data_IF_093347301242
#
_entry.id   IF_093347301242
#
_cell.length_a   1.000
_cell.length_b   1.000
_cell.length_c   1.000
_cell.angle_alpha   90.00
_cell.angle_beta   90.00
_cell.angle_gamma   90.00
#
_symmetry.space_group_name_H-M   'P 1'
#
loop_
_entity.id
_entity.type
_entity.pdbx_description
1 polymer ?
#
# COMPACT_ATOMS: atom_id res chain seq x y z
N UNK A 1 8.44 17.12 6.12
CA UNK A 1 9.13 17.86 4.91
C UNK A 1 8.09 18.93 4.50
N UNK A 2 7.80 20.36 4.11
CA UNK A 2 6.90 20.76 3.93
C UNK A 2 6.49 20.68 2.25
N UNK A 3 4.76 20.81 2.08
CA UNK A 3 4.81 20.52 0.67
C UNK A 3 5.57 21.66 -0.63
N UNK A 4 6.39 23.07 0.00
CA UNK A 4 7.02 23.58 -1.19
C UNK A 4 8.36 23.05 -1.00
N UNK A 5 8.76 22.53 -0.49
CA UNK A 5 10.28 21.45 -0.43
C UNK A 5 10.09 20.77 -1.46
N UNK A 6 9.12 19.35 -0.86
CA UNK A 6 8.63 18.17 -1.49
C UNK A 6 8.24 18.69 -3.45
N UNK A 7 7.42 20.36 -3.86
CA UNK A 7 6.86 20.10 -4.66
C UNK A 7 8.60 20.94 -5.69
N UNK A 8 9.41 21.10 -4.78
CA UNK A 8 10.57 21.76 -5.58
C UNK A 8 11.02 20.40 -5.98
N UNK A 9 11.23 19.64 -5.54
CA UNK A 9 11.88 18.13 -5.59
C UNK A 9 11.88 17.54 -6.31
N UNK A 10 9.80 17.11 -6.82
CA UNK A 10 9.59 16.58 -7.55
C UNK A 10 9.66 17.63 -8.82
N UNK A 11 10.41 18.52 -9.09
CA UNK A 11 10.19 19.68 -10.26
C UNK A 11 9.52 20.43 -10.49
N UNK A 12 8.33 20.88 -9.71
CA UNK A 12 7.52 21.98 -10.16
C UNK A 12 7.91 23.31 -9.43
N UNK A 13 8.08 24.57 -10.14
CA UNK A 13 8.43 25.95 -9.93
C UNK A 13 8.38 26.23 -8.47
N UNK A 14 9.19 27.07 -7.88
CA UNK A 14 9.35 27.75 -6.74
C UNK A 14 7.56 28.21 -6.63
N UNK A 15 7.40 28.88 -7.21
CA UNK A 15 6.16 29.80 -7.11
C UNK A 15 4.85 29.24 -7.13
N UNK A 16 4.97 28.15 -7.30
CA UNK A 16 3.81 26.74 -7.69
C UNK A 16 3.61 25.77 -6.77
N UNK A 17 4.49 25.35 -6.32
CA UNK A 17 5.42 24.04 -6.12
C UNK A 17 4.39 23.82 -4.79
N UNK A 18 3.91 24.42 -3.83
CA UNK A 18 3.08 24.01 -2.26
C UNK A 18 1.48 24.24 -2.95
N UNK A 19 1.17 24.92 -4.07
CA UNK A 19 -0.34 24.78 -4.38
C UNK A 19 -0.44 23.56 -5.18
N UNK A 20 0.21 23.27 -6.04
CA UNK A 20 0.39 22.21 -6.70
C UNK A 20 0.29 20.80 -5.89
N UNK A 21 1.55 20.68 -4.41
CA UNK A 21 1.12 19.77 -3.72
C UNK A 21 0.09 19.66 -2.61
N UNK A 22 -0.23 20.89 -2.45
CA UNK A 22 -1.84 21.04 -1.85
C UNK A 22 -2.94 20.36 -2.89
N UNK A 23 -3.32 20.63 -4.08
CA UNK A 23 -4.19 19.70 -5.06
C UNK A 23 -4.20 18.39 -4.77
N UNK A 24 -2.45 18.06 -4.58
CA UNK A 24 -2.10 16.21 -4.69
C UNK A 24 -3.30 15.79 -3.03
N UNK A 25 -2.74 16.53 -2.53
CA UNK A 25 -2.87 15.94 -1.14
C UNK A 25 -4.36 16.09 -0.45
N UNK A 26 -4.77 17.02 -1.03
CA UNK A 26 -6.65 17.18 -1.04
C UNK A 26 -7.50 16.17 -1.99
N UNK A 27 -6.84 15.44 -3.06
CA UNK A 27 -7.48 14.62 -3.97
C UNK A 27 -8.24 15.52 -4.98
N UNK A 28 -7.69 16.57 -4.95
CA UNK A 28 -8.22 17.54 -6.18
C UNK A 28 -8.04 17.43 -7.54
N UNK A 29 -6.47 16.73 -7.64
CA UNK A 29 -6.04 16.42 -8.16
C UNK A 29 -5.42 14.83 -8.49
N UNK A 30 -5.35 14.13 -9.38
CA UNK A 30 -4.15 12.69 -9.34
C UNK A 30 -3.29 13.42 -9.98
N UNK A 31 -1.87 12.37 -9.64
CA UNK A 31 -0.53 12.42 -10.21
C UNK A 31 -0.15 11.52 -10.85
N UNK A 32 -0.25 11.92 -12.19
CA UNK A 32 0.33 10.51 -13.36
C UNK A 32 1.43 10.06 -12.67
N UNK A 33 1.67 9.13 -13.87
CA UNK A 33 2.83 8.31 -13.04
C UNK A 33 4.21 8.43 -13.26
N UNK A 34 4.30 9.46 -13.72
CA UNK A 34 5.70 10.21 -13.82
C UNK A 34 5.95 10.82 -12.35
N UNK A 35 4.61 11.70 -11.81
CA UNK A 35 5.04 12.22 -10.96
C UNK A 35 4.83 11.45 -9.53
N UNK A 36 4.05 10.40 -9.64
CA UNK A 36 4.04 9.42 -8.45
C UNK A 36 5.29 8.67 -8.62
N UNK A 37 6.09 8.41 -9.79
CA UNK A 37 7.64 7.55 -9.71
C UNK A 37 8.88 8.83 -8.75
N UNK A 38 8.12 9.89 -9.13
CA UNK A 38 9.15 11.20 -8.64
C UNK A 38 8.76 11.35 -6.99
N UNK A 39 7.59 11.14 -6.67
CA UNK A 39 6.94 10.84 -5.35
C UNK A 39 7.40 10.09 -4.52
N UNK A 40 7.51 9.04 -4.93
CA UNK A 40 8.01 8.01 -4.24
C UNK A 40 9.03 8.04 -4.26
N UNK A 41 9.95 8.49 -4.88
CA UNK A 41 11.79 8.40 -4.89
C UNK A 41 12.39 9.62 -3.83
N UNK A 42 11.22 10.62 -4.00
CA UNK A 42 11.13 11.46 -2.86
C UNK A 42 10.66 11.20 -1.52
N UNK A 43 10.10 10.48 -1.29
CA UNK A 43 9.82 9.40 0.36
C UNK A 43 10.48 8.40 0.32
N UNK A 44 11.26 7.92 -0.70
CA UNK A 44 12.01 6.78 -0.19
C UNK A 44 11.39 5.30 0.30
N UNK A 45 10.18 5.91 -0.99
CA UNK A 45 9.12 4.22 -0.65
C UNK A 45 8.74 3.52 -2.23
N UNK A 46 8.42 2.29 -2.62
CA UNK A 46 8.03 2.13 -3.64
C UNK A 46 6.57 2.54 -4.32
N UNK A 47 6.60 2.54 -5.58
CA UNK A 47 5.73 3.68 -6.59
C UNK A 47 4.30 3.28 -6.32
N UNK A 48 4.38 1.27 -5.70
CA UNK A 48 2.70 0.90 -5.57
C UNK A 48 2.15 0.85 -4.14
N UNK A 49 3.20 1.58 -3.06
CA UNK A 49 2.83 1.81 -1.53
C UNK A 49 1.98 3.46 -2.24
N UNK A 50 2.41 4.12 -3.23
CA UNK A 50 1.44 5.20 -3.53
C UNK A 50 0.37 5.50 -4.53
N UNK A 51 0.08 3.91 -5.45
CA UNK A 51 -0.42 3.51 -6.10
C UNK A 51 -1.64 2.91 -5.67
N UNK A 52 -2.51 3.18 -4.46
CA UNK A 52 -3.57 2.27 -3.78
C UNK A 52 -4.87 2.59 -4.05
N UNK A 53 -5.62 1.20 -3.98
CA UNK A 53 -7.48 1.89 -4.36
C UNK A 53 -7.97 2.77 -3.84
N UNK A 54 -8.96 3.58 -4.05
CA UNK A 54 -9.59 4.07 -3.44
C UNK A 54 -10.41 3.76 -2.19
N UNK A 55 -9.88 3.69 -1.49
CA UNK A 55 -11.03 2.82 -0.18
C UNK A 55 -10.99 3.89 1.06
N UNK A 56 -11.76 5.08 0.50
CA UNK A 56 -11.95 6.23 1.71
C UNK A 56 -13.09 6.01 2.04
N UNK A 57 -13.92 5.56 1.66
CA UNK A 57 -15.62 5.00 2.15
C UNK A 57 -15.42 3.35 2.67
N UNK A 58 -16.09 3.66 3.50
CA UNK A 58 -16.31 1.77 3.77
C UNK A 58 -17.39 0.60 2.64
N UNK A 59 -18.25 1.70 2.16
CA UNK A 59 -18.48 1.14 0.89
C UNK A 59 -17.72 0.79 -0.70
N UNK A 60 -16.55 1.48 -0.65
CA UNK A 60 -15.63 1.79 -1.25
C UNK A 60 -14.74 0.55 -1.12
N UNK A 61 -13.93 0.52 0.34
CA UNK A 61 -13.21 -0.54 1.42
C UNK A 61 -14.21 -2.39 0.58
N UNK A 62 -15.18 -2.14 1.00
CA UNK A 62 -15.86 -3.67 0.54
C UNK A 62 -15.76 -3.79 -0.73
N UNK A 63 -16.22 -3.07 -1.89
CA UNK A 63 -16.46 -3.53 -3.41
C UNK A 63 -14.67 -3.72 -3.65
N UNK A 64 -13.62 -3.24 -2.62
CA UNK A 64 -11.97 -3.64 -3.28
C UNK A 64 -12.53 -5.13 -2.50
N UNK A 65 -12.72 -5.80 -1.55
CA UNK A 65 -12.93 -6.56 -0.85
C UNK A 65 -13.65 -7.75 -1.71
N UNK A 66 -14.61 -7.69 -2.65
CA UNK A 66 -15.24 -8.32 -3.19
C UNK A 66 -14.47 -8.61 -4.80
N UNK A 67 -13.73 -7.54 -5.17
CA UNK A 67 -13.14 -7.48 -5.99
C UNK A 67 -11.57 -8.83 -6.12
N UNK A 68 -11.47 -7.91 -4.65
CA UNK A 68 -9.88 -9.61 -4.51
C UNK A 68 -10.31 -10.79 -3.57
N UNK A 69 -11.74 -11.10 -3.91
CA UNK A 69 -12.68 -12.56 -3.95
C UNK A 69 -12.47 -12.98 -5.01
N UNK A 70 -12.79 -12.28 -6.10
CA UNK A 70 -12.99 -12.73 -7.77
C UNK A 70 -11.80 -12.96 -8.34
N UNK A 71 -10.41 -11.94 -8.19
CA UNK A 71 -9.51 -11.75 -8.55
C UNK A 71 -8.40 -12.95 -7.91
N UNK A 72 -8.49 -13.07 -6.91
CA UNK A 72 -7.43 -13.75 -5.98
C UNK A 72 -8.01 -14.79 -5.35
N UNK A 73 -9.45 -15.22 -4.69
CA UNK A 73 -9.98 -16.13 -3.99
C UNK A 73 -9.84 -15.76 -2.57
N UNK A 74 -9.92 -14.65 -2.21
CA UNK A 74 -9.97 -14.08 -1.02
C UNK A 74 -11.29 -13.80 0.12
N UNK A 75 -11.56 -15.05 0.57
CA UNK A 75 -12.90 -15.16 0.85
C UNK A 75 -13.27 -15.11 2.43
N UNK A 76 -14.85 -14.74 2.58
CA UNK A 76 -14.69 -14.84 3.72
C UNK A 76 -15.02 -16.05 4.99
N UNK A 77 -14.32 -16.29 5.83
CA UNK A 77 -15.14 -17.11 6.85
C UNK A 77 -15.20 -16.82 8.25
N UNK A 78 -15.40 -17.86 9.25
CA UNK A 78 -15.23 -17.51 10.80
C UNK A 78 -14.44 -18.25 11.50
N UNK A 79 -13.65 -17.55 12.49
CA UNK A 79 -12.45 -18.41 13.34
C UNK A 79 -13.23 -17.57 14.78
N UNK A 80 -13.48 -18.46 15.44
CA UNK A 80 -13.88 -18.16 17.29
C UNK A 80 -15.39 -17.09 17.24
N UNK A 81 -15.97 -17.29 16.03
CA UNK A 81 -17.04 -16.36 15.87
C UNK A 81 -17.02 -15.05 15.12
N UNK A 82 -15.79 -14.82 15.15
CA UNK A 82 -15.03 -13.70 14.51
C UNK A 82 -15.11 -13.81 12.93
N UNK A 83 -15.76 -12.99 12.17
CA UNK A 83 -15.51 -12.80 10.78
C UNK A 83 -14.08 -12.79 10.17
N UNK A 84 -13.31 -13.57 9.75
CA UNK A 84 -12.09 -13.82 8.78
C UNK A 84 -11.68 -13.86 7.72
N UNK A 85 -10.89 -12.92 6.98
CA UNK A 85 -10.53 -13.01 5.63
C UNK A 85 -9.73 -14.65 5.29
N UNK A 86 -9.91 -15.57 4.68
CA UNK A 86 -8.67 -16.59 3.86
C UNK A 86 -8.79 -16.68 2.38
N UNK A 87 -7.47 -17.46 2.41
CA UNK A 87 -6.98 -17.85 0.86
C UNK A 87 -8.36 -18.84 0.75
N UNK A 88 -8.64 -18.61 -0.94
CA UNK A 88 -9.01 -20.39 -0.99
C UNK A 88 -8.28 -21.10 -1.68
N UNK A 89 -7.87 -22.54 -1.01
CA UNK A 89 -6.98 -23.11 -1.82
C UNK A 89 -7.05 -24.03 -2.84
N UNK A 90 -8.52 -23.69 -3.36
CA UNK A 90 -8.95 -24.19 -5.15
C UNK A 90 -8.49 -23.25 -5.94
N UNK A 91 -7.89 -22.43 -5.33
CA UNK A 91 -7.41 -21.24 -6.90
C UNK A 91 -5.80 -21.94 -7.61
N UNK A 92 -5.12 -22.60 -7.07
CA UNK A 92 -4.60 -23.28 -7.84
C UNK A 92 -2.82 -21.97 -7.58
N UNK A 93 -2.59 -21.72 -8.74
CA UNK A 93 -1.19 -20.75 -8.68
C UNK A 93 -1.98 -19.70 -7.92
N UNK A 94 -3.16 -18.88 -7.66
CA UNK A 94 -3.64 -17.76 -7.03
C UNK A 94 -2.81 -18.16 -5.45
N UNK A 95 -4.03 -19.20 -5.51
CA UNK A 95 -3.24 -20.15 -3.69
C UNK A 95 -2.10 -19.06 -3.18
N UNK A 96 -1.01 -20.01 -4.13
CA UNK A 96 0.46 -20.57 -3.84
C UNK A 96 1.15 -18.86 -3.92
N UNK A 97 1.09 -18.31 -4.90
CA UNK A 97 1.75 -16.64 -4.63
C UNK A 97 1.05 -16.24 -3.54
N UNK A 98 -0.30 -15.61 -3.21
CA UNK A 98 -1.00 -15.19 -2.41
C UNK A 98 -0.37 -15.67 -1.20
N UNK A 99 -0.13 -17.11 -0.63
CA UNK A 99 0.10 -17.52 0.66
C UNK A 99 1.48 -17.50 1.25
N UNK A 100 2.76 -17.41 -0.06
CA UNK A 100 3.94 -16.60 0.34
C UNK A 100 3.62 -15.36 0.69
N UNK A 101 3.17 -14.39 -0.47
CA UNK A 101 3.00 -12.84 0.32
C UNK A 101 2.63 -12.93 1.15
N UNK A 102 1.19 -13.46 2.21
CA UNK A 102 0.90 -13.12 3.15
C UNK A 102 1.61 -13.97 4.10
N UNK A 103 2.65 -14.96 4.02
CA UNK A 103 3.40 -15.85 5.14
C UNK A 103 4.38 -14.72 5.05
N UNK A 104 5.35 -13.77 4.39
CA UNK A 104 5.74 -12.86 4.89
C UNK A 104 5.61 -11.63 5.06
N UNK A 105 4.06 -11.28 5.01
CA UNK A 105 3.25 -10.07 5.82
C UNK A 105 3.18 -10.59 7.56
N UNK A 106 2.72 -11.94 7.82
CA UNK A 106 2.87 -12.51 8.95
C UNK A 106 4.09 -12.44 9.44
N UNK A 107 4.94 -13.11 9.22
CA UNK A 107 6.24 -13.16 10.06
C UNK A 107 6.61 -11.64 10.05
N UNK A 108 6.43 -10.26 8.89
CA UNK A 108 7.08 -9.00 9.70
C UNK A 108 6.20 -8.47 11.06
N UNK A 109 4.76 -8.86 10.82
CA UNK A 109 3.74 -8.73 11.93
C UNK A 109 4.37 -9.30 12.82
N UNK A 110 4.89 -10.27 13.11
CA UNK A 110 4.73 -11.08 14.30
C UNK A 110 6.47 -10.45 15.15
N UNK A 111 7.18 -10.32 14.08
CA UNK A 111 8.75 -9.34 14.76
C UNK A 111 8.38 -7.97 15.31
N UNK A 112 7.54 -7.47 14.44
CA UNK A 112 6.89 -6.47 15.34
C UNK A 112 6.28 -6.51 16.80
N UNK A 113 5.30 -7.30 16.92
CA UNK A 113 4.71 -8.00 18.23
C UNK A 113 5.57 -8.62 18.95
N UNK A 114 6.66 -9.06 18.88
CA UNK A 114 7.65 -10.01 19.39
C UNK A 114 8.18 -8.40 19.96
N UNK A 115 9.00 -7.25 19.02
CA UNK A 115 9.50 -6.47 19.39
C UNK A 115 11.04 -6.85 19.15
N UNK A 116 10.80 -7.69 17.77
CA UNK A 116 12.55 -7.61 16.95
C UNK A 116 12.89 -7.09 16.38
N UNK A 117 11.56 -6.14 15.81
CA UNK A 117 11.66 -5.21 14.85
C UNK A 117 10.47 -3.87 15.71
N UNK A 118 11.31 -2.60 15.22
CA UNK A 118 10.36 -1.36 15.44
C UNK A 118 9.45 -1.18 14.55
N UNK A 119 8.43 -0.73 15.02
CA UNK A 119 7.24 0.00 13.80
C UNK A 119 8.01 0.96 12.97
N UNK A 120 8.54 1.70 12.51
CA UNK A 120 9.72 2.31 11.75
C UNK A 120 10.19 1.29 10.46
N UNK A 121 10.82 0.07 11.40
CA UNK A 121 11.20 -1.06 10.13
C UNK A 121 10.47 -1.62 9.70
N UNK A 122 9.12 -2.07 10.38
CA UNK A 122 7.61 -2.59 9.87
C UNK A 122 7.34 -1.81 8.73
N UNK A 123 7.23 -0.48 8.93
CA UNK A 123 6.55 0.77 7.80
C UNK A 123 7.78 0.60 7.02
N UNK A 124 8.88 0.80 6.69
CA UNK A 124 9.78 0.38 6.02
C UNK A 124 9.43 -0.57 4.85
N UNK A 125 9.19 -1.91 5.51
CA UNK A 125 9.61 -3.48 4.95
C UNK A 125 8.37 -2.75 4.29
N UNK A 126 7.03 -2.32 4.48
CA UNK A 126 5.74 -2.48 3.42
C UNK A 126 5.74 -1.86 2.75
N UNK A 127 6.10 -0.20 3.06
CA UNK A 127 6.12 0.79 1.42
C UNK A 127 7.24 0.70 0.43
N UNK A 128 8.12 -0.77 0.86
CA UNK A 128 9.23 -1.23 -0.11
C UNK A 128 8.81 -2.50 -0.59
N UNK A 129 7.57 -2.95 -0.34
CA UNK A 129 7.30 -4.11 -0.66
C UNK A 129 6.91 -4.39 -2.25
N UNK A 130 7.41 -5.43 -2.83
CA UNK A 130 8.17 -6.54 -2.47
C UNK A 130 9.81 -6.10 -2.42
N UNK A 131 10.14 -6.36 -1.55
CA UNK A 131 11.88 -6.25 -1.46
C UNK A 131 12.69 -6.78 -2.32
N UNK A 132 12.95 -5.73 -3.58
CA UNK A 132 13.84 -6.33 -4.69
C UNK A 132 15.40 -7.09 -3.79
N UNK A 133 15.83 -8.25 -4.15
CA UNK A 133 17.01 -8.96 -4.01
C UNK A 133 18.12 -8.25 -4.66
N UNK A 134 18.88 -7.41 -4.01
CA UNK A 134 19.74 -6.61 -4.83
C UNK A 134 21.20 -7.71 -5.35
#
# INVERSE_FOLDING_TARGET
MTLKYLGIKVGFPEKTADIRMAQYESGSRTPKAELTSDLAEAFGVSTDALTVPNIDSYNGLMHTLFALEDMYGIKITEIDGEPCLHLDKDTGANYITMFEMLSAWKEQAQKLKCGEITKSEYDDWRYNYPIKKK
#
